data_IF_871500347928
#
_entry.id   IF_871500347928
#
_cell.length_a   1.000
_cell.length_b   1.000
_cell.length_c   1.000
_cell.angle_alpha   90.00
_cell.angle_beta   90.00
_cell.angle_gamma   90.00
#
_symmetry.space_group_name_H-M   'P 1'
#
loop_
_entity.id
_entity.type
_entity.pdbx_description
1 polymer ?
#
# COMPACT_ATOMS: atom_id res chain seq x y z
N UNK A 1 -31.38 14.37 22.55
CA UNK A 1 -29.83 14.78 23.30
C UNK A 1 -29.17 14.83 22.25
N UNK A 2 -28.68 16.51 22.08
CA UNK A 2 -27.63 16.56 20.90
C UNK A 2 -26.38 16.54 21.28
N UNK A 3 -25.41 15.78 21.41
CA UNK A 3 -24.12 15.42 21.63
C UNK A 3 -22.97 16.52 20.81
N UNK A 4 -23.72 18.31 21.15
CA UNK A 4 -22.81 18.93 21.11
C UNK A 4 -20.56 18.58 20.92
N UNK A 5 -20.22 18.10 19.89
CA UNK A 5 -18.93 17.91 20.12
C UNK A 5 -18.25 19.42 19.46
N UNK A 6 -17.89 20.29 20.36
CA UNK A 6 -17.48 21.24 19.85
C UNK A 6 -16.10 21.48 18.93
N UNK A 7 -15.79 20.58 17.64
CA UNK A 7 -15.21 20.74 17.36
C UNK A 7 -13.88 21.76 17.00
N UNK A 8 -13.10 22.28 17.86
CA UNK A 8 -11.90 23.06 17.50
C UNK A 8 -10.96 22.88 16.40
N UNK A 9 -11.35 22.65 15.31
CA UNK A 9 -10.08 22.77 14.35
C UNK A 9 -8.92 23.64 14.31
N UNK A 10 -8.12 22.83 14.75
CA UNK A 10 -6.87 23.64 15.03
C UNK A 10 -5.90 23.02 13.30
N UNK A 11 -5.66 23.55 12.18
CA UNK A 11 -4.72 23.76 11.97
C UNK A 11 -5.10 22.40 10.32
N UNK A 12 -4.74 23.24 9.57
CA UNK A 12 -4.66 22.67 8.17
C UNK A 12 -3.42 22.31 8.49
N UNK A 13 -3.29 21.04 7.61
CA UNK A 13 -1.96 20.05 7.30
C UNK A 13 -1.24 21.02 6.30
N UNK A 14 0.06 21.47 6.66
CA UNK A 14 0.85 22.13 6.49
C UNK A 14 1.66 22.11 5.22
N UNK A 15 1.77 20.91 4.86
CA UNK A 15 1.94 20.18 4.01
C UNK A 15 1.00 19.46 3.32
N UNK A 16 1.21 19.22 1.69
CA UNK A 16 0.41 18.15 1.08
C UNK A 16 0.20 16.84 1.55
N UNK A 17 -0.28 15.77 1.84
CA UNK A 17 -0.36 14.51 2.33
C UNK A 17 0.80 13.78 1.26
N UNK A 18 1.62 12.73 1.64
CA UNK A 18 2.37 12.12 0.79
C UNK A 18 2.64 10.76 1.19
N UNK A 19 3.12 9.74 0.63
CA UNK A 19 3.21 8.51 0.41
C UNK A 19 4.46 8.21 1.32
N UNK A 20 4.70 7.32 2.43
CA UNK A 20 6.05 6.62 3.10
C UNK A 20 6.67 6.40 2.08
N UNK A 21 7.66 7.02 1.41
CA UNK A 21 8.97 6.45 0.71
C UNK A 21 9.63 5.73 1.44
N UNK A 22 10.13 4.25 0.63
CA UNK A 22 10.50 3.22 0.97
C UNK A 22 12.13 3.49 0.30
N UNK A 23 12.60 2.61 0.36
CA UNK A 23 14.34 2.54 0.14
C UNK A 23 14.50 2.07 -1.05
N UNK A 24 15.34 2.85 -2.22
CA UNK A 24 15.49 2.67 -3.38
C UNK A 24 15.96 1.23 -4.08
N UNK A 25 16.28 0.32 -3.43
CA UNK A 25 16.41 -1.42 -4.09
C UNK A 25 15.16 -1.94 -2.75
N UNK A 26 14.70 -2.70 -3.58
CA UNK A 26 13.66 -3.39 -3.79
C UNK A 26 13.97 -4.59 -2.66
N UNK A 27 15.25 -5.19 -2.90
CA UNK A 27 16.18 -6.06 -1.60
C UNK A 27 16.15 -5.83 -0.20
N UNK A 28 16.62 -4.54 -0.17
CA UNK A 28 16.87 -3.32 1.21
C UNK A 28 15.58 -3.68 1.61
N UNK A 29 14.33 -3.57 1.09
CA UNK A 29 13.13 -3.41 1.50
C UNK A 29 12.74 -4.93 1.99
N UNK A 30 12.52 -5.74 1.08
CA UNK A 30 12.37 -7.02 0.99
C UNK A 30 13.23 -7.81 2.48
N UNK A 31 14.27 -7.66 2.69
CA UNK A 31 15.17 -7.98 3.74
C UNK A 31 14.87 -7.85 4.75
N UNK A 32 14.29 -6.22 5.37
CA UNK A 32 13.67 -5.23 6.17
C UNK A 32 12.67 -5.99 6.76
N UNK A 33 11.64 -6.46 6.13
CA UNK A 33 10.37 -6.48 6.30
C UNK A 33 10.14 -8.10 5.96
N UNK A 34 10.30 -8.69 5.30
CA UNK A 34 9.71 -9.98 4.99
C UNK A 34 9.59 -11.25 5.90
N UNK A 35 10.62 -10.93 7.22
CA UNK A 35 10.42 -11.96 7.77
C UNK A 35 10.00 -11.38 9.56
N UNK A 36 9.16 -10.31 9.21
CA UNK A 36 8.93 -9.08 10.58
C UNK A 36 7.50 -10.08 10.87
N UNK A 37 7.35 -11.16 12.22
CA UNK A 37 6.39 -11.58 12.14
C UNK A 37 5.36 -10.90 13.01
N UNK A 38 3.75 -11.03 12.18
CA UNK A 38 2.44 -10.80 13.51
C UNK A 38 2.40 -10.76 14.26
N UNK A 39 2.05 -9.67 15.48
CA UNK A 39 1.80 -9.94 16.58
C UNK A 39 0.50 -11.11 17.04
N UNK A 40 -0.02 -11.54 16.38
CA UNK A 40 -1.55 -12.64 16.00
C UNK A 40 -1.28 -13.91 16.39
N UNK A 41 0.11 -14.39 15.28
CA UNK A 41 0.29 -15.70 15.07
C UNK A 41 1.92 -15.67 14.74
N UNK A 42 2.41 -16.71 15.28
CA UNK A 42 3.76 -17.19 14.38
C UNK A 42 3.31 -18.11 13.26
N UNK A 43 3.56 -17.68 12.03
CA UNK A 43 3.16 -18.02 10.51
C UNK A 43 5.03 -18.78 10.36
N UNK A 44 4.83 -19.85 9.49
CA UNK A 44 5.85 -19.85 9.02
C UNK A 44 6.66 -19.46 7.66
N UNK A 45 5.73 -19.01 6.97
CA UNK A 45 5.81 -18.00 6.06
C UNK A 45 4.95 -16.58 6.38
N UNK A 46 5.39 -15.48 6.18
CA UNK A 46 4.94 -14.10 6.19
C UNK A 46 4.60 -13.67 5.19
N UNK A 47 3.34 -13.25 4.82
CA UNK A 47 2.85 -12.36 3.52
C UNK A 47 2.68 -11.10 4.03
N UNK A 48 3.42 -10.20 4.03
CA UNK A 48 3.72 -8.68 4.68
C UNK A 48 3.24 -7.90 3.74
N UNK A 49 2.46 -7.02 3.86
CA UNK A 49 1.51 -5.62 3.26
C UNK A 49 2.28 -4.72 3.97
N UNK A 50 3.15 -3.78 3.50
CA UNK A 50 3.17 -2.48 4.09
C UNK A 50 2.79 -1.03 3.66
N UNK A 51 1.40 -0.53 4.43
CA UNK A 51 0.49 0.47 4.01
C UNK A 51 1.24 1.65 3.31
N UNK A 52 1.65 2.46 2.73
CA UNK A 52 2.59 3.15 2.21
C UNK A 52 1.62 4.55 2.78
N UNK A 53 0.43 4.80 3.05
CA UNK A 53 0.14 6.00 4.21
C UNK A 53 0.74 6.42 5.10
N UNK A 54 0.76 5.13 6.41
CA UNK A 54 0.82 5.53 7.71
C UNK A 54 1.90 4.09 8.42
N UNK A 55 2.61 3.37 6.87
CA UNK A 55 3.85 2.59 7.56
C UNK A 55 3.56 1.39 8.50
N UNK A 56 2.33 0.88 8.88
CA UNK A 56 1.52 -0.31 9.39
C UNK A 56 2.50 -1.52 8.56
N UNK A 57 2.86 -2.50 9.32
CA UNK A 57 2.34 -3.48 8.43
C UNK A 57 1.08 -4.69 8.81
N UNK A 58 0.53 -5.11 7.29
CA UNK A 58 -0.39 -5.75 7.90
C UNK A 58 -0.25 -7.36 7.28
N UNK A 59 -0.41 -8.56 7.81
CA UNK A 59 -0.31 -10.05 7.66
C UNK A 59 -1.74 -10.58 7.05
N UNK A 60 -1.26 -10.91 5.57
CA UNK A 60 -2.43 -11.56 4.87
C UNK A 60 -2.59 -13.10 4.58
N UNK A 61 -1.70 -13.49 5.41
CA UNK A 61 -2.02 -15.15 6.42
C UNK A 61 -3.40 -15.31 7.39
N UNK A 62 -3.29 -13.75 7.96
CA UNK A 62 -4.47 -13.97 9.62
C UNK A 62 -5.96 -13.75 8.35
N UNK A 63 -5.39 -12.77 7.46
CA UNK A 63 -6.74 -12.82 6.76
C UNK A 63 -6.64 -12.48 5.14
N UNK A 64 -7.66 -12.96 4.39
CA UNK A 64 -6.78 -12.88 3.13
C UNK A 64 -6.90 -11.46 2.78
N UNK A 65 -5.85 -11.21 1.60
CA UNK A 65 -5.57 -9.56 0.88
C UNK A 65 -6.40 -8.83 1.36
N UNK A 66 -7.72 -8.98 0.63
CA UNK A 66 -8.59 -8.37 -0.08
C UNK A 66 -8.91 -7.75 1.11
N UNK A 67 -9.70 -8.64 2.46
CA UNK A 67 -10.07 -8.51 3.92
C UNK A 67 -9.25 -7.53 4.65
N UNK A 68 -8.11 -7.42 4.92
CA UNK A 68 -7.07 -7.21 5.68
C UNK A 68 -6.98 -6.19 5.19
N UNK A 69 -6.58 -5.79 3.75
CA UNK A 69 -6.07 -4.05 2.57
C UNK A 69 -7.47 -3.13 3.52
N UNK A 70 -9.21 -3.73 2.86
CA UNK A 70 -10.18 -2.99 3.40
C UNK A 70 -10.50 -2.30 4.74
N UNK A 71 -10.21 -3.62 5.02
CA UNK A 71 -10.40 -3.26 6.95
C UNK A 71 -9.50 -2.16 7.59
N UNK A 72 -8.15 -2.25 7.04
CA UNK A 72 -7.24 -0.85 7.31
C UNK A 72 -7.02 0.22 7.14
N UNK A 73 -7.71 0.12 5.78
CA UNK A 73 -7.82 1.34 5.13
C UNK A 73 -9.11 2.53 6.01
N UNK A 74 -10.22 1.93 5.85
CA UNK A 74 -10.97 2.57 6.85
C UNK A 74 -10.63 2.73 8.21
N UNK A 75 -9.45 2.12 8.98
CA UNK A 75 -8.77 2.61 10.10
C UNK A 75 -8.14 3.31 9.95
N UNK A 76 -6.95 3.70 8.65
CA UNK A 76 -5.58 4.18 8.10
C UNK A 76 -6.08 5.53 7.63
N UNK A 77 -6.82 5.45 6.01
CA UNK A 77 -7.25 6.59 5.13
C UNK A 77 -8.30 6.93 5.22
N UNK A 78 -9.50 6.51 5.82
CA UNK A 78 -10.86 7.15 5.34
C UNK A 78 -11.59 5.63 4.22
N UNK A 79 -11.06 6.06 3.01
CA UNK A 79 -11.95 5.49 1.70
C UNK A 79 -11.10 4.75 0.82
N UNK A 80 -9.74 5.88 1.11
CA UNK A 80 -8.67 5.22 0.07
C UNK A 80 -7.39 4.57 0.52
N UNK A 81 -7.07 3.48 -0.33
CA UNK A 81 -5.90 2.68 0.93
C UNK A 81 -5.16 2.62 -0.52
N UNK A 82 -3.48 2.36 -0.26
CA UNK A 82 -2.00 2.51 -0.86
C UNK A 82 -1.10 1.26 -0.04
N UNK A 83 -1.32 -0.04 -0.65
CA UNK A 83 -0.51 -0.79 0.36
C UNK A 83 0.87 -1.70 -1.12
N UNK A 84 1.72 -2.13 -0.24
CA UNK A 84 2.58 -2.64 -1.26
C UNK A 84 2.98 -4.33 -0.48
N UNK A 85 2.48 -4.93 -1.24
CA UNK A 85 2.80 -7.08 -1.04
C UNK A 85 4.32 -6.91 -1.16
N UNK A 86 5.24 -7.28 0.28
CA UNK A 86 6.19 -7.05 -0.08
C UNK A 86 6.84 -8.52 -0.69
N UNK A 87 6.38 -9.54 -0.92
CA UNK A 87 6.81 -10.62 -1.45
C UNK A 87 6.33 -10.62 -3.32
N UNK A 88 5.87 -10.07 -3.54
CA UNK A 88 5.05 -9.91 -4.65
C UNK A 88 5.56 -8.42 -6.02
N UNK A 89 5.94 -7.60 -4.98
CA UNK A 89 6.30 -5.93 -5.38
C UNK A 89 4.98 -5.32 -5.56
N UNK A 90 4.08 -5.97 -6.09
CA UNK A 90 2.42 -5.58 -6.12
C UNK A 90 2.19 -4.89 -5.09
N UNK A 91 1.67 -3.46 -5.92
CA UNK A 91 0.82 -2.14 -4.96
C UNK A 91 -0.78 -2.72 -5.55
N UNK A 92 -1.55 -2.39 -4.29
CA UNK A 92 -2.66 -2.69 -4.12
C UNK A 92 -3.17 -1.80 -3.80
N UNK A 93 -3.97 -1.11 -4.58
CA UNK A 93 -5.07 0.55 -4.25
C UNK A 93 -6.39 -0.29 -3.95
N UNK A 94 -7.20 0.69 -2.64
CA UNK A 94 -8.33 0.37 -2.07
C UNK A 94 -8.98 1.44 -2.42
N UNK A 95 -10.70 1.61 -2.55
CA UNK A 95 -11.99 2.50 -2.44
C UNK A 95 -13.02 1.79 -2.06
N UNK A 96 -13.28 2.24 -1.20
CA UNK A 96 -14.09 1.61 -0.42
C UNK A 96 -14.72 0.28 -0.28
N UNK A 97 -15.35 -0.77 -0.18
CA UNK A 97 -15.13 -2.24 -0.01
C UNK A 97 -14.46 -2.76 -1.20
N UNK A 98 -13.85 -2.17 -2.63
CA UNK A 98 -13.25 -2.61 -3.78
C UNK A 98 -11.64 -2.38 -3.37
N UNK A 99 -10.78 -3.32 -4.20
CA UNK A 99 -9.60 -3.43 -3.90
C UNK A 99 -9.21 -3.60 -5.60
N UNK A 100 -7.90 -3.17 -6.17
CA UNK A 100 -7.66 -3.13 -7.64
C UNK A 100 -5.88 -3.55 -7.58
N UNK A 101 -5.05 -3.87 -8.59
CA UNK A 101 -3.75 -3.62 -8.59
C UNK A 101 -3.21 -2.96 -9.58
N UNK A 102 -2.48 -2.23 -8.89
CA UNK A 102 -2.26 -0.42 -9.44
C UNK A 102 -0.41 -1.24 -10.50
N UNK A 103 -0.04 -2.44 -9.93
CA UNK A 103 1.20 -2.38 -11.07
C UNK A 103 2.54 -2.54 -9.92
N UNK A 104 3.59 -2.28 -9.90
CA UNK A 104 4.86 -2.38 -8.74
C UNK A 104 5.48 -0.86 -9.63
N UNK A 105 6.30 -0.36 -7.94
CA UNK A 105 6.78 1.27 -8.10
C UNK A 105 8.08 0.90 -8.50
N UNK A 106 8.44 -0.46 -7.89
CA UNK A 106 9.90 -1.01 -8.34
C UNK A 106 10.14 -1.68 -9.65
N UNK A 107 11.06 -1.51 -10.85
CA UNK A 107 11.34 -1.92 -12.07
C UNK A 107 12.48 -2.23 -12.10
N UNK A 108 13.14 -3.08 -13.12
CA UNK A 108 14.20 -3.33 -13.20
C UNK A 108 15.46 -2.45 -13.92
N UNK A 109 16.66 -2.19 -14.52
CA UNK A 109 17.00 -1.62 -14.90
C UNK A 109 16.69 -1.28 -16.57
N UNK A 110 15.93 -2.12 -17.03
CA UNK A 110 14.99 -1.56 -18.33
C UNK A 110 14.09 -1.08 -18.03
N UNK A 111 13.44 -0.55 -17.00
CA UNK A 111 12.19 -0.05 -16.69
C UNK A 111 10.63 -1.13 -16.94
N UNK A 112 10.82 -2.88 -16.45
CA UNK A 112 10.01 -3.33 -16.59
C UNK A 112 10.08 -3.71 -15.11
N UNK A 113 8.06 -4.03 -14.80
CA UNK A 113 8.30 -4.70 -13.63
C UNK A 113 8.72 -6.50 -13.65
N UNK A 114 8.94 -6.52 -12.35
CA UNK A 114 8.89 -8.24 -12.24
C UNK A 114 8.21 -8.53 -11.10
N UNK A 115 6.79 -8.77 -11.40
CA UNK A 115 5.73 -9.08 -10.60
C UNK A 115 5.81 -10.50 -10.32
N UNK A 116 5.60 -11.11 -8.83
CA UNK A 116 5.87 -11.85 -8.10
C UNK A 116 7.11 -12.55 -8.30
N UNK A 117 8.37 -11.52 -8.26
CA UNK A 117 9.59 -11.79 -8.76
C UNK A 117 10.31 -12.88 -9.05
N UNK A 118 9.25 -13.65 -10.58
CA UNK A 118 9.71 -15.04 -11.15
C UNK A 118 10.82 -15.03 -11.45
N UNK A 119 11.56 -13.53 -12.04
CA UNK A 119 12.78 -13.46 -13.17
C UNK A 119 14.32 -13.44 -12.07
N UNK A 120 13.53 -12.81 -11.04
CA UNK A 120 14.98 -12.70 -9.56
C UNK A 120 15.63 -11.95 -10.49
N UNK A 121 15.02 -10.25 -10.88
CA UNK A 121 15.97 -9.21 -11.39
C UNK A 121 16.38 -8.52 -10.04
N UNK A 122 17.22 -7.66 -9.83
CA UNK A 122 16.72 -6.17 -9.00
C UNK A 122 16.22 -5.31 -9.37
N UNK A 123 15.42 -4.96 -8.68
CA UNK A 123 14.24 -4.14 -8.74
C UNK A 123 14.96 -2.64 -7.93
N UNK A 124 14.49 -1.46 -8.57
CA UNK A 124 14.84 -0.09 -8.30
C UNK A 124 13.34 0.86 -7.92
N UNK A 125 13.07 1.49 -6.95
CA UNK A 125 11.93 1.99 -6.85
C UNK A 125 12.26 3.51 -7.79
N UNK A 126 11.08 3.58 -8.79
CA UNK A 126 10.83 4.28 -9.69
C UNK A 126 10.38 5.45 -9.30
N UNK A 127 11.03 6.56 -8.72
CA UNK A 127 10.85 8.08 -8.98
C UNK A 127 9.39 8.68 -9.43
N UNK A 128 8.89 8.29 -10.76
CA UNK A 128 8.27 8.71 -11.64
C UNK A 128 7.15 7.90 -11.77
N UNK A 129 6.77 6.75 -11.82
CA UNK A 129 5.77 5.32 -10.99
C UNK A 129 5.25 6.26 -9.24
N UNK A 130 6.15 6.17 -8.66
CA UNK A 130 6.19 6.69 -7.29
C UNK A 130 5.26 7.74 -6.95
N UNK A 131 5.98 9.21 -8.27
CA UNK A 131 4.72 10.15 -7.94
C UNK A 131 3.46 10.25 -8.90
N UNK A 132 3.35 9.23 -9.54
CA UNK A 132 2.12 9.02 -10.34
C UNK A 132 1.20 8.14 -9.49
N UNK A 133 1.60 7.40 -8.36
CA UNK A 133 1.01 6.66 -7.56
C UNK A 133 0.64 7.56 -6.54
N UNK A 134 1.28 8.70 -6.04
CA UNK A 134 1.10 9.10 -5.19
C UNK A 134 0.31 10.72 -5.52
N UNK A 135 0.00 11.13 -6.56
CA UNK A 135 -0.92 12.01 -7.48
C UNK A 135 -2.30 11.23 -7.37
N UNK A 136 -2.36 9.87 -8.59
CA UNK A 136 -3.47 9.52 -7.95
C UNK A 136 -4.47 9.17 -7.05
N UNK A 137 -3.56 9.23 -5.56
CA UNK A 137 -3.97 8.84 -4.64
C UNK A 137 -4.69 9.88 -3.74
N UNK A 138 -3.89 11.44 -3.77
CA UNK A 138 -3.89 12.49 -3.65
C UNK A 138 -5.09 13.11 -4.43
N UNK A 139 -5.30 12.99 -5.13
CA UNK A 139 -6.57 13.28 -6.37
C UNK A 139 -8.08 12.33 -6.85
N UNK A 140 -7.83 11.34 -5.68
CA UNK A 140 -8.88 10.16 -5.92
C UNK A 140 -9.16 9.86 -7.26
N UNK A 141 -8.13 9.49 -7.76
CA UNK A 141 -8.57 9.18 -9.85
C UNK A 141 -8.50 8.02 -10.02
N UNK A 142 -8.03 7.03 -9.33
CA UNK A 142 -7.54 5.02 -9.24
C UNK A 142 -8.57 4.58 -10.08
N UNK A 143 -10.73 5.41 -9.64
CA UNK A 143 -11.31 4.62 -10.33
C UNK A 143 -11.30 4.94 -12.20
N UNK A 144 -10.92 6.17 -12.23
CA UNK A 144 -10.68 6.31 -13.31
C UNK A 144 -9.93 5.97 -14.29
N UNK A 145 -8.37 5.56 -13.67
CA UNK A 145 -7.57 4.96 -14.17
C UNK A 145 -7.45 3.47 -14.30
N UNK A 146 -7.80 3.13 -13.54
CA UNK A 146 -8.09 1.25 -13.29
C UNK A 146 -8.88 0.54 -13.28
N UNK A 147 -9.14 -0.35 -14.19
CA UNK A 147 -10.27 -1.34 -14.70
C UNK A 147 -10.71 -2.36 -14.04
N UNK A 148 -9.62 -3.03 -13.39
CA UNK A 148 -10.02 -4.48 -12.81
C UNK A 148 -10.35 -4.15 -10.92
N UNK A 149 -11.13 -3.66 -11.05
CA UNK A 149 -11.50 -3.96 -9.56
C UNK A 149 -12.27 -4.70 -8.92
N UNK A 150 -11.74 -5.57 -7.68
CA UNK A 150 -12.67 -6.46 -7.25
C UNK A 150 -13.50 -6.21 -5.87
N UNK A 151 -14.88 -6.69 -5.22
CA UNK A 151 -15.72 -6.28 -4.48
C UNK A 151 -14.69 -7.71 -3.62
N UNK A 152 -14.58 -6.52 -2.23
CA UNK A 152 -14.48 -7.45 -0.79
C UNK A 152 -15.72 -8.44 -0.25
#
# INVERSE_FOLDING_TARGET
MNFGYSLVEIGRQLCSPRLIRTPSSFDVLFNALHLVNCSSNQHRFQDNILCLICGRLLCSLCSNLATVVVEHTYMCGGFSGVVLEVNTSIVYVSLGSNICDWGSVYLDEYGEEDLELKRGKPLFLNAERFALLENQWITHSFRHVLKNWRSV
#
